data_IF_232752734451
#
_entry.id   IF_232752734451
#
_cell.length_a   1.000
_cell.length_b   1.000
_cell.length_c   1.000
_cell.angle_alpha   90.00
_cell.angle_beta   90.00
_cell.angle_gamma   90.00
#
_symmetry.space_group_name_H-M   'P 1'
#
loop_
_entity.id
_entity.type
_entity.pdbx_description
1 polymer ?
#
# COMPACT_ATOMS: atom_id res chain seq x y z
N UNK A 1 31.66 -19.72 -6.90
CA UNK A 1 31.98 -18.71 -5.71
C UNK A 1 30.84 -18.52 -4.81
N UNK A 2 30.22 -18.52 -4.06
CA UNK A 2 29.21 -18.99 -2.81
C UNK A 2 28.04 -17.81 -2.83
N UNK A 3 26.71 -18.28 -3.16
CA UNK A 3 26.25 -17.45 -2.71
C UNK A 3 25.32 -16.99 -1.57
N UNK A 4 26.51 -17.40 -0.67
CA UNK A 4 25.86 -17.35 0.85
C UNK A 4 25.91 -15.40 1.53
N UNK A 5 26.26 -14.70 0.61
CA UNK A 5 26.38 -13.63 0.61
C UNK A 5 24.83 -12.64 0.50
N UNK A 6 24.70 -13.24 -0.56
CA UNK A 6 23.24 -12.59 -1.03
C UNK A 6 22.19 -12.72 -0.43
N UNK A 7 22.32 -14.19 0.12
CA UNK A 7 21.16 -14.67 1.12
C UNK A 7 20.85 -13.50 2.16
N UNK A 8 21.60 -13.57 3.34
CA UNK A 8 21.76 -12.71 4.00
C UNK A 8 20.91 -11.01 3.71
N UNK A 9 21.42 -10.42 2.45
CA UNK A 9 21.08 -9.70 2.16
C UNK A 9 19.68 -9.54 1.35
N UNK A 10 19.01 -10.74 1.30
CA UNK A 10 17.94 -10.86 0.84
C UNK A 10 17.14 -10.76 1.73
N UNK A 11 17.76 -11.95 2.70
CA UNK A 11 16.52 -11.37 4.07
C UNK A 11 16.53 -10.33 4.97
N UNK A 12 17.35 -9.67 4.79
CA UNK A 12 17.71 -8.01 5.30
C UNK A 12 16.64 -7.20 4.65
N UNK A 13 16.63 -7.20 3.22
CA UNK A 13 15.31 -6.50 2.74
C UNK A 13 13.66 -6.76 2.94
N UNK A 14 14.09 -8.17 2.96
CA UNK A 14 12.92 -8.64 3.31
C UNK A 14 12.11 -8.39 5.10
N UNK A 15 12.80 -8.13 5.74
CA UNK A 15 12.34 -7.82 7.09
C UNK A 15 12.36 -6.26 7.22
N UNK A 16 12.92 -5.19 6.48
CA UNK A 16 13.06 -4.42 6.48
C UNK A 16 11.88 -3.47 6.19
N UNK A 17 11.04 -4.53 4.27
CA UNK A 17 9.96 -4.48 3.96
C UNK A 17 8.72 -4.91 5.30
N UNK A 18 8.94 -5.61 6.14
CA UNK A 18 7.79 -6.29 6.41
C UNK A 18 8.05 -5.23 7.67
N UNK A 19 8.62 -4.68 8.25
CA UNK A 19 9.03 -3.40 9.63
C UNK A 19 8.14 -2.54 9.04
N UNK A 20 8.67 -2.06 7.71
CA UNK A 20 8.42 -0.16 6.85
C UNK A 20 6.71 -0.94 7.01
N UNK A 21 6.07 -1.76 6.18
CA UNK A 21 4.59 -2.54 5.97
C UNK A 21 3.79 -2.63 7.48
N UNK A 22 4.64 -2.63 8.26
CA UNK A 22 3.97 -2.97 9.76
C UNK A 22 3.50 -1.52 10.25
N UNK A 23 4.95 -0.56 10.19
CA UNK A 23 4.73 1.09 10.64
C UNK A 23 3.82 2.07 9.53
N UNK A 24 3.53 1.46 8.01
CA UNK A 24 2.26 1.73 7.38
C UNK A 24 1.30 1.57 7.55
N UNK A 25 0.92 0.55 8.05
CA UNK A 25 -0.52 -0.43 8.47
C UNK A 25 -0.87 0.42 9.53
N UNK A 26 0.24 0.34 10.87
CA UNK A 26 -0.43 1.10 12.37
C UNK A 26 -0.39 2.72 11.69
N UNK A 27 0.56 3.64 10.90
CA UNK A 27 -0.10 4.72 10.44
C UNK A 27 -1.42 5.03 9.69
N UNK A 28 -1.58 3.71 8.75
CA UNK A 28 -3.01 3.66 8.39
C UNK A 28 -4.36 3.49 9.50
N UNK A 29 -4.03 2.72 10.50
CA UNK A 29 -5.24 2.60 11.27
C UNK A 29 -5.06 3.95 12.35
N UNK A 30 -4.11 4.42 12.49
CA UNK A 30 -4.12 5.86 13.12
C UNK A 30 -4.84 7.14 12.39
N UNK A 31 -4.85 6.76 10.97
CA UNK A 31 -6.00 7.68 10.61
C UNK A 31 -7.21 7.39 10.13
N UNK A 32 -7.32 5.40 10.34
CA UNK A 32 -8.63 5.25 10.66
C UNK A 32 -9.46 6.05 12.01
N UNK A 33 -8.54 6.27 13.11
CA UNK A 33 -9.22 6.68 13.99
C UNK A 33 -9.47 8.32 13.97
N UNK A 34 -8.72 8.85 13.36
CA UNK A 34 -8.99 10.25 12.57
C UNK A 34 -10.10 10.87 12.35
N UNK A 35 -10.36 9.61 11.58
CA UNK A 35 -11.95 9.70 10.61
C UNK A 35 -13.21 9.40 12.01
N UNK A 36 -13.00 8.56 12.45
CA UNK A 36 -14.49 7.94 13.51
C UNK A 36 -14.39 8.44 14.73
N UNK A 37 -13.24 8.93 15.39
CA UNK A 37 -12.94 9.53 16.48
C UNK A 37 -13.10 8.41 18.00
N UNK A 38 -13.97 9.14 18.68
CA UNK A 38 -14.36 8.00 19.85
C UNK A 38 -15.27 6.80 19.29
N UNK A 39 -15.52 6.13 18.67
CA UNK A 39 -15.89 5.44 17.73
C UNK A 39 -14.79 4.66 17.48
N UNK A 40 -13.98 4.44 17.34
CA UNK A 40 -12.70 3.94 16.87
C UNK A 40 -12.28 2.79 17.87
N UNK A 41 -12.82 1.40 17.40
CA UNK A 41 -11.89 0.54 18.58
C UNK A 41 -10.51 -0.45 18.10
N UNK A 42 -10.46 -1.02 19.08
CA UNK A 42 -9.12 -2.15 18.36
C UNK A 42 -9.29 -3.50 18.71
N UNK A 43 -9.14 -4.41 17.57
CA UNK A 43 -9.55 -5.34 18.23
C UNK A 43 -8.84 -6.69 17.36
N UNK A 44 -8.03 -7.74 18.31
CA UNK A 44 -7.41 -8.83 17.22
C UNK A 44 -7.58 -8.95 16.21
N UNK A 45 -8.36 -9.57 15.75
CA UNK A 45 -9.18 -10.24 14.06
C UNK A 45 -8.82 -8.83 13.51
N UNK A 46 -9.60 -7.27 13.80
CA UNK A 46 -9.80 -6.17 12.87
C UNK A 46 -8.28 -5.31 12.67
N UNK A 47 -7.81 -5.16 13.98
CA UNK A 47 -7.03 -4.33 13.72
C UNK A 47 -5.37 -5.39 13.30
N UNK A 48 -5.11 -6.03 14.43
CA UNK A 48 -3.66 -6.84 14.15
C UNK A 48 -3.89 -8.16 13.21
N UNK A 49 -5.31 -8.95 12.39
CA UNK A 49 -5.01 -9.82 11.65
C UNK A 49 -5.76 -9.05 10.21
N UNK A 50 -6.37 -8.47 10.29
CA UNK A 50 -7.43 -7.56 9.17
C UNK A 50 -6.39 -6.03 8.22
N UNK A 51 -5.61 -5.67 9.14
CA UNK A 51 -4.74 -4.43 8.88
C UNK A 51 -2.68 -4.18 8.94
N UNK A 52 -2.32 -4.74 10.40
CA UNK A 52 -1.14 -4.85 10.52
C UNK A 52 -0.74 -6.36 10.07
N UNK A 53 -1.38 -7.34 9.70
CA UNK A 53 -0.66 -8.64 9.22
C UNK A 53 -0.60 -8.44 7.97
N UNK A 54 -1.74 -7.62 7.06
CA UNK A 54 -1.77 -7.47 5.46
C UNK A 54 -0.24 -6.64 5.51
N UNK A 55 -0.41 -5.77 6.10
CA UNK A 55 0.92 -4.73 6.18
C UNK A 55 2.47 -5.65 5.90
N UNK A 56 2.23 -6.26 7.02
CA UNK A 56 3.91 -7.14 7.54
C UNK A 56 3.43 -7.68 5.85
N UNK A 57 3.02 -8.23 5.46
CA UNK A 57 2.80 -8.99 4.14
C UNK A 57 3.51 -8.30 3.03
N UNK A 58 2.34 -7.66 2.90
CA UNK A 58 2.57 -6.49 1.39
C UNK A 58 4.25 -5.63 1.28
N UNK A 59 4.80 -5.35 2.54
CA UNK A 59 6.25 -5.08 2.99
C UNK A 59 6.94 -5.92 2.73
N UNK A 60 7.08 -7.32 3.24
CA UNK A 60 7.88 -8.32 3.12
C UNK A 60 7.77 -8.39 1.61
N UNK A 61 6.66 -8.83 0.87
CA UNK A 61 6.57 -9.35 -0.37
C UNK A 61 7.33 -8.29 -1.56
N UNK A 62 6.73 -6.82 -1.12
CA UNK A 62 8.05 -5.51 -1.99
C UNK A 62 9.34 -5.26 -1.41
N UNK A 63 9.85 -5.78 -0.06
CA UNK A 63 11.69 -5.97 0.26
C UNK A 63 11.90 -7.34 -0.94
N UNK A 64 11.37 -8.36 -0.55
CA UNK A 64 11.72 -9.74 -1.46
C UNK A 64 11.44 -9.54 -3.37
N UNK A 65 10.66 -7.99 -3.61
CA UNK A 65 10.97 -8.12 -5.11
C UNK A 65 12.11 -6.72 -4.85
N UNK A 66 12.29 -5.93 -4.05
CA UNK A 66 13.76 -5.22 -4.10
C UNK A 66 15.01 -6.40 -4.09
N UNK A 67 15.02 -7.33 -3.19
CA UNK A 67 16.09 -7.99 -3.19
C UNK A 67 16.29 -9.24 -4.68
N UNK A 68 15.34 -9.51 -5.50
CA UNK A 68 15.51 -9.81 -6.69
C UNK A 68 15.85 -8.99 -7.76
N UNK A 69 14.78 -8.05 -7.53
CA UNK A 69 15.61 -6.39 -8.03
C UNK A 69 17.04 -5.94 -8.45
N UNK A 70 17.62 -6.59 -7.63
CA UNK A 70 19.05 -6.25 -7.50
C UNK A 70 19.72 -7.24 -7.61
N UNK A 71 19.42 -8.83 -7.67
CA UNK A 71 19.96 -9.81 -7.92
C UNK A 71 19.83 -9.98 -9.61
N UNK A 72 19.45 -9.36 -10.45
CA UNK A 72 19.14 -9.73 -11.16
C UNK A 72 17.98 -10.07 -12.24
N UNK A 73 16.86 -10.18 -11.33
CA UNK A 73 15.30 -10.62 -11.36
C UNK A 73 15.56 -12.12 -12.03
N UNK A 74 14.13 -12.55 -11.98
CA UNK A 74 13.91 -13.95 -11.70
C UNK A 74 12.37 -14.48 -12.62
N UNK A 75 12.22 -15.59 -13.45
CA UNK A 75 10.77 -15.09 -14.22
C UNK A 75 9.70 -15.22 -13.56
N UNK A 76 8.60 -14.32 -13.55
CA UNK A 76 7.69 -13.68 -12.70
C UNK A 76 7.68 -12.50 -11.46
N UNK A 77 8.97 -12.53 -10.69
CA UNK A 77 9.08 -11.55 -9.98
C UNK A 77 8.09 -10.16 -9.83
N UNK A 78 7.55 -9.79 -11.21
CA UNK A 78 6.68 -8.88 -10.90
C UNK A 78 5.16 -8.96 -10.83
N UNK A 79 4.96 -10.26 -10.28
CA UNK A 79 3.39 -10.39 -9.78
C UNK A 79 3.63 -10.15 -8.36
N UNK A 80 4.72 -9.45 -7.59
CA UNK A 80 5.20 -9.45 -6.43
C UNK A 80 4.33 -7.66 -6.58
N UNK A 81 4.27 -7.01 -8.06
CA UNK A 81 3.61 -6.01 -7.80
C UNK A 81 1.70 -5.89 -7.49
N UNK A 82 1.20 -7.35 -7.46
CA UNK A 82 -0.22 -7.17 -6.59
C UNK A 82 0.30 -7.67 -5.16
N UNK A 83 0.95 -7.16 -4.19
CA UNK A 83 0.97 -6.89 -3.01
C UNK A 83 0.54 -6.27 -2.13
N UNK A 84 0.13 -5.18 -2.55
CA UNK A 84 -0.88 -4.37 -2.41
C UNK A 84 -2.46 -4.91 -2.05
N UNK A 85 -2.79 -5.89 -3.09
CA UNK A 85 -3.86 -6.71 -2.52
C UNK A 85 -4.16 -7.40 -1.58
N UNK A 86 -3.03 -7.79 -0.59
CA UNK A 86 -3.06 -8.32 0.49
C UNK A 86 -4.35 -7.37 1.43
N UNK A 87 -4.24 -5.97 1.44
CA UNK A 87 -4.98 -5.34 1.94
C UNK A 87 -6.50 -5.20 1.68
N UNK A 88 -6.63 -5.76 0.57
CA UNK A 88 -8.20 -6.14 0.20
C UNK A 88 -8.35 -7.41 0.44
N UNK A 89 -7.55 -8.37 0.42
CA UNK A 89 -8.04 -9.56 0.46
C UNK A 89 -8.29 -10.26 1.83
N UNK A 90 -7.20 -9.36 2.75
CA UNK A 90 -7.58 -9.96 4.29
C UNK A 90 -8.82 -9.42 4.75
N UNK A 91 -9.12 -7.97 4.62
CA UNK A 91 -10.59 -8.03 5.63
C UNK A 91 -11.85 -8.64 4.59
N UNK A 92 -11.48 -9.18 3.71
CA UNK A 92 -12.80 -9.84 2.82
C UNK A 92 -12.88 -11.37 3.59
N UNK A 93 -12.02 -11.92 3.68
CA UNK A 93 -11.63 -13.17 4.58
C UNK A 93 -12.75 -13.08 5.93
N UNK A 94 -12.92 -12.27 6.69
CA UNK A 94 -13.62 -12.35 7.66
C UNK A 94 -15.59 -12.67 7.08
N UNK A 95 -16.01 -13.35 7.43
CA UNK A 95 -17.00 -14.16 8.22
C UNK A 95 -18.34 -12.73 7.46
N UNK A 96 -18.97 -12.76 6.95
CA UNK A 96 -20.33 -11.62 6.16
C UNK A 96 -19.47 -10.17 5.55
N UNK A 97 -17.96 -10.26 5.10
CA UNK A 97 -17.42 -8.89 4.98
C UNK A 97 -17.79 -8.86 3.24
N UNK A 98 -18.01 -10.18 2.64
CA UNK A 98 -18.30 -9.83 1.18
C UNK A 98 -19.99 -9.63 0.86
N UNK A 99 -20.62 -10.32 1.51
CA UNK A 99 -21.58 -9.66 1.71
C UNK A 99 -22.14 -8.55 1.84
N UNK A 100 -21.43 -7.59 3.39
CA UNK A 100 -22.02 -6.65 3.57
C UNK A 100 -20.80 -5.40 2.40
N UNK A 101 -19.80 -5.61 1.74
CA UNK A 101 -18.91 -5.14 0.45
C UNK A 101 -19.91 -4.83 -0.72
N UNK A 102 -21.28 -5.57 -0.73
CA UNK A 102 -21.81 -5.63 -1.97
C UNK A 102 -22.93 -5.31 -1.38
N UNK A 103 -23.56 -5.29 -0.53
CA UNK A 103 -24.86 -4.85 0.31
C UNK A 103 -24.83 -3.05 0.41
N UNK A 104 -23.60 -2.78 1.32
CA UNK A 104 -23.48 -1.45 1.71
C UNK A 104 -22.02 -1.09 1.49
N UNK A 105 -21.49 -1.07 0.19
CA UNK A 105 -19.82 -0.40 -0.33
C UNK A 105 -19.19 -0.41 0.45
N UNK A 106 -19.20 -0.93 2.33
CA UNK A 106 -18.12 -1.18 3.19
C UNK A 106 -17.26 -2.26 2.80
N UNK A 107 -16.13 -1.53 3.05
CA UNK A 107 -14.93 -2.38 2.31
C UNK A 107 -14.01 -1.96 1.12
N UNK A 108 -15.04 -1.18 0.01
CA UNK A 108 -14.27 -0.71 -1.09
C UNK A 108 -13.10 -0.11 -1.51
N UNK A 109 -13.08 1.05 0.14
CA UNK A 109 -11.97 1.56 0.61
C UNK A 109 -10.72 0.97 0.45
N UNK A 110 -10.95 -0.51 0.85
CA UNK A 110 -9.64 -1.36 1.48
C UNK A 110 -8.94 -1.54 -0.37
N UNK A 111 -9.81 -1.74 -0.85
CA UNK A 111 -10.07 -2.27 -2.54
C UNK A 111 -9.62 -0.90 -3.59
N UNK A 112 -9.54 0.24 -2.81
CA UNK A 112 -9.33 1.62 -3.57
C UNK A 112 -7.61 1.82 -3.35
N UNK A 113 -7.58 1.43 -2.16
CA UNK A 113 -6.25 1.68 -1.74
C UNK A 113 -4.92 1.17 -2.20
N UNK A 114 -5.41 -0.53 -2.39
CA UNK A 114 -4.62 -1.63 -3.16
C UNK A 114 -4.59 -1.16 -4.86
N UNK A 115 -5.56 -0.59 -5.24
CA UNK A 115 -5.55 -0.13 -6.66
C UNK A 115 -4.81 1.13 -7.01
N UNK A 116 -4.70 2.35 -6.02
CA UNK A 116 -4.22 3.38 -5.98
C UNK A 116 -2.39 3.03 -6.24
N UNK A 117 -1.82 2.06 -5.46
CA UNK A 117 -0.71 1.81 -4.91
C UNK A 117 -0.15 1.07 -6.33
N UNK A 118 -1.10 -0.03 -6.87
CA UNK A 118 -0.81 -0.94 -7.77
C UNK A 118 -0.50 0.16 -9.13
N UNK A 119 -1.77 1.32 -9.86
CA UNK A 119 -1.93 1.63 -10.77
C UNK A 119 -0.27 2.97 -10.51
N UNK A 120 -0.49 3.53 -9.15
CA UNK A 120 0.36 4.58 -9.38
C UNK A 120 1.64 4.19 -9.02
N UNK A 121 2.45 2.98 -8.77
CA UNK A 121 3.45 2.32 -8.88
C UNK A 121 3.82 2.38 -9.90
N UNK A 122 2.91 1.33 -10.86
CA UNK A 122 2.58 1.09 -12.46
C UNK A 122 3.36 2.64 -13.09
N UNK A 123 2.45 3.62 -12.92
CA UNK A 123 2.42 4.83 -13.85
C UNK A 123 4.06 5.80 -13.41
N UNK A 124 4.86 5.54 -12.20
CA UNK A 124 5.87 6.25 -12.15
C UNK A 124 7.49 5.28 -12.28
N UNK A 125 7.08 4.31 -12.59
CA UNK A 125 7.84 2.77 -12.67
C UNK A 125 9.14 3.18 -13.94
N UNK A 126 8.66 3.91 -14.80
CA UNK A 126 9.51 4.12 -16.19
C UNK A 126 10.01 3.44 -16.97
N UNK A 127 8.70 2.20 -17.00
CA UNK A 127 8.41 0.76 -17.75
C UNK A 127 6.88 0.93 -18.43
N UNK A 128 6.77 0.52 -19.53
CA UNK A 128 5.00 0.21 -20.07
C UNK A 128 4.97 1.36 -21.01
N UNK A 129 3.99 1.15 -21.63
CA UNK A 129 3.02 1.75 -22.94
C UNK A 129 3.27 3.34 -22.24
N UNK A 130 3.75 3.79 -22.74
CA UNK A 130 3.19 6.05 -21.84
C UNK A 130 1.20 6.25 -21.64
N UNK A 131 0.83 5.32 -22.71
CA UNK A 131 -0.55 5.62 -22.47
C UNK A 131 -1.16 5.28 -21.26
N UNK A 132 -0.50 3.87 -21.41
CA UNK A 132 -1.10 2.88 -19.91
C UNK A 132 -0.70 3.57 -18.47
N UNK A 133 0.67 4.47 -18.82
CA UNK A 133 1.08 5.31 -17.56
C UNK A 133 0.30 6.48 -17.28
N UNK A 134 0.10 7.01 -18.30
CA UNK A 134 -0.65 8.30 -18.31
C UNK A 134 -2.20 8.01 -17.59
N UNK A 135 -2.72 6.93 -17.98
CA UNK A 135 -4.15 6.91 -17.50
C UNK A 135 -3.94 6.00 -16.01
N UNK A 136 -3.23 5.25 -15.73
CA UNK A 136 -3.28 4.84 -14.82
C UNK A 136 -2.71 5.66 -13.64
N UNK A 137 -1.82 7.12 -13.86
CA UNK A 137 -1.26 7.91 -13.59
C UNK A 137 -2.90 8.57 -12.50
N UNK A 138 -3.62 9.01 -13.78
CA UNK A 138 -4.58 10.21 -13.58
C UNK A 138 -5.36 9.58 -13.25
N UNK A 139 -5.78 8.23 -12.46
CA UNK A 139 -6.60 7.46 -12.20
C UNK A 139 -6.67 7.38 -10.47
N UNK A 140 -5.30 6.83 -10.30
CA UNK A 140 -4.53 6.91 -9.50
C UNK A 140 -4.55 8.76 -8.44
N UNK A 141 -3.92 8.93 -9.52
CA UNK A 141 -3.77 10.52 -8.46
C UNK A 141 -5.49 10.94 -8.29
N UNK A 142 -6.51 11.63 -8.98
CA UNK A 142 -7.71 11.74 -8.49
C UNK A 142 -8.12 11.00 -7.38
N UNK A 143 -8.09 9.78 -7.57
CA UNK A 143 -7.92 8.46 -6.33
C UNK A 143 -7.66 8.89 -4.55
N UNK A 144 -6.30 8.99 -5.15
CA UNK A 144 -5.47 9.69 -4.04
C UNK A 144 -6.09 11.12 -3.81
N UNK A 145 -6.20 11.97 -4.24
CA UNK A 145 -6.45 13.70 -4.08
C UNK A 145 -7.95 13.41 -3.67
N UNK A 146 -9.13 12.21 -4.14
CA UNK A 146 -10.32 12.42 -3.69
C UNK A 146 -9.90 11.88 -1.94
N UNK A 147 -9.47 10.51 -1.76
CA UNK A 147 -9.07 9.96 -0.47
C UNK A 147 -9.01 11.26 0.91
N UNK A 148 -7.83 12.23 0.23
CA UNK A 148 -6.73 13.28 0.51
C UNK A 148 -8.38 14.43 1.36
N UNK A 149 -9.13 14.50 0.63
CA UNK A 149 -9.99 15.35 0.26
C UNK A 149 -11.42 15.14 1.24
N UNK A 150 -11.17 13.80 1.13
CA UNK A 150 -12.83 13.25 1.51
C UNK A 150 -13.23 13.17 3.22
N UNK A 151 -12.25 13.17 3.95
CA UNK A 151 -11.81 12.89 5.54
C UNK A 151 -12.98 13.93 6.17
N UNK A 152 -13.74 15.28 5.39
CA UNK A 152 -15.01 15.47 6.12
C UNK A 152 -16.18 15.44 5.88
N UNK A 153 -16.30 14.45 4.75
CA UNK A 153 -17.47 13.28 4.56
C UNK A 153 -17.91 12.24 5.46
N UNK A 154 -16.56 12.22 6.64
CA UNK A 154 -16.59 10.63 7.01
C UNK A 154 -16.76 11.11 8.54
N UNK A 155 -15.93 12.21 8.96
CA UNK A 155 -15.76 13.03 10.53
C UNK A 155 -16.03 14.27 10.78
N UNK A 156 -16.84 14.54 9.51
CA UNK A 156 -17.97 15.77 9.48
C UNK A 156 -16.88 17.06 9.52
N UNK A 157 -17.45 18.17 9.91
CA UNK A 157 -16.94 19.79 9.38
C UNK A 157 -15.37 19.87 10.42
N UNK A 158 -15.24 19.40 11.27
CA UNK A 158 -13.70 19.57 12.20
C UNK A 158 -13.24 18.81 10.81
N UNK A 159 -13.17 17.92 10.27
CA UNK A 159 -12.04 17.42 9.07
C UNK A 159 -12.28 17.97 7.81
N UNK A 160 -12.59 19.10 7.71
CA UNK A 160 -12.63 20.36 6.56
C UNK A 160 -11.02 20.78 6.78
N UNK A 161 -10.61 20.57 5.04
CA UNK A 161 -9.27 21.01 4.67
C UNK A 161 -8.90 22.41 5.19
N UNK A 162 -9.78 23.37 5.69
CA UNK A 162 -9.65 24.10 5.94
C UNK A 162 -9.19 24.65 7.59
N UNK A 163 -9.61 23.54 7.97
CA UNK A 163 -9.23 23.20 10.02
C UNK A 163 -7.84 22.64 9.90
N UNK A 164 -7.34 23.18 10.88
CA UNK A 164 -5.51 22.29 10.98
C UNK A 164 -5.81 21.07 11.32
N UNK A 165 -6.92 20.03 12.07
CA UNK A 165 -7.08 19.17 12.21
C UNK A 165 -7.31 18.35 10.94
N UNK A 166 -8.40 18.74 10.02
CA UNK A 166 -8.82 18.16 8.71
C UNK A 166 -7.12 18.45 8.00
N UNK A 167 -6.61 19.51 7.94
CA UNK A 167 -5.19 19.62 6.73
C UNK A 167 -4.45 18.63 7.31
N UNK A 168 -4.44 18.06 8.60
CA UNK A 168 -3.42 16.90 9.67
C UNK A 168 -3.76 15.60 8.69
N UNK A 169 -5.03 15.44 8.74
CA UNK A 169 -5.41 14.40 8.02
C UNK A 169 -5.25 13.84 7.03
N UNK A 170 -5.62 15.14 6.21
CA UNK A 170 -5.41 15.35 4.39
C UNK A 170 -3.56 14.67 4.35
N UNK A 171 -3.07 15.68 4.92
CA UNK A 171 -1.31 14.98 4.78
C UNK A 171 -1.39 13.76 5.23
N UNK A 172 -1.30 13.28 6.29
CA UNK A 172 -1.72 11.74 7.01
C UNK A 172 -2.07 11.31 5.88
N UNK A 173 -2.99 11.23 5.24
CA UNK A 173 -3.46 10.09 4.18
C UNK A 173 -2.72 10.18 2.73
N UNK A 174 -2.45 10.95 2.02
CA UNK A 174 -1.69 11.77 1.34
C UNK A 174 -0.71 11.49 1.17
N UNK A 175 0.62 11.02 2.27
CA UNK A 175 1.55 10.82 2.88
C UNK A 175 1.54 9.38 3.07
N UNK A 176 0.84 8.89 3.22
CA UNK A 176 0.89 7.20 3.59
C UNK A 176 0.14 6.59 2.35
N UNK A 177 -0.42 7.38 1.30
CA UNK A 177 -0.65 6.68 -0.22
C UNK A 177 0.31 6.71 -1.02
N UNK A 178 1.11 7.79 -0.94
CA UNK A 178 2.26 8.06 -1.81
C UNK A 178 3.36 7.35 -1.36
N UNK A 179 3.43 6.57 -0.34
CA UNK A 179 4.58 6.18 0.34
C UNK A 179 4.31 4.72 0.02
N UNK A 180 3.02 4.44 -0.47
CA UNK A 180 2.22 3.05 -1.17
C UNK A 180 2.81 2.99 -2.26
N UNK A 181 2.54 3.91 -2.71
CA UNK A 181 2.44 3.78 -4.56
C UNK A 181 4.27 3.97 -4.78
N UNK A 182 5.32 4.82 -3.78
CA UNK A 182 6.55 4.74 -4.09
C UNK A 182 7.01 3.18 -3.80
N UNK A 183 6.73 2.18 -2.83
CA UNK A 183 6.87 0.70 -2.75
C UNK A 183 6.28 -0.25 -3.93
N UNK A 184 4.77 -0.01 -4.54
CA UNK A 184 4.60 -1.03 -5.30
C UNK A 184 5.04 -0.29 -6.70
N UNK A 185 5.88 0.66 -6.72
CA UNK A 185 6.34 0.96 -7.75
C UNK A 185 8.08 -0.37 -7.93
N UNK A 186 8.06 -0.34 -7.21
CA UNK A 186 9.89 -1.99 -6.92
C UNK A 186 9.80 -2.65 -7.87
N UNK A 187 8.30 -3.52 -8.12
CA UNK A 187 8.57 -4.36 -9.03
C UNK A 187 8.22 -4.46 -10.61
N UNK A 188 7.78 -2.90 -10.81
CA UNK A 188 7.88 -2.22 -12.52
C UNK A 188 9.43 -1.83 -12.18
N UNK A 189 9.97 -1.57 -11.66
CA UNK A 189 11.42 -0.86 -11.89
C UNK A 189 12.24 -1.63 -12.51
N UNK A 190 13.69 -1.37 -13.23
CA UNK A 190 14.33 -1.96 -14.33
C UNK A 190 15.36 -2.98 -12.81
N UNK A 191 15.73 -3.75 -12.68
CA UNK A 191 16.50 -4.80 -12.51
C UNK A 191 18.14 -3.96 -12.74
N UNK A 192 18.73 -4.28 -11.57
CA UNK A 192 20.20 -3.48 -11.72
C UNK A 192 21.48 -4.73 -12.02
N UNK A 193 21.67 -4.28 -13.51
CA UNK A 193 22.64 -5.01 -13.98
C UNK A 193 23.62 -5.03 -12.57
N UNK A 194 24.15 -6.26 -12.30
CA UNK A 194 26.06 -6.29 -12.11
C UNK A 194 26.38 -6.63 -13.26
N UNK A 195 27.48 -4.89 -13.08
CA UNK A 195 28.24 -4.74 -14.16
C UNK A 195 29.29 -5.99 -13.87
N UNK A 196 29.44 -7.28 -14.59
CA UNK A 196 30.41 -7.91 -14.46
C UNK A 196 32.31 -7.04 -14.87
N UNK A 197 32.40 -7.50 -13.36
CA UNK A 197 34.27 -7.06 -13.42
C UNK A 197 34.85 -8.24 -13.67
#
# INVERSE_FOLDING_TARGET
MDDKSAEPAAASLIVIGAICGIAWAAGFRAYMVELVGIASTFEWDGTFGAILLPGAIAGALLGWAEALRRSGGVRGWRWLALAPLAFAVAPLLRPGAVVELVTTGIGGAAVGVALIGIGGGYAISGRGRLWGRIVAGVLSGASLAAIALMPAAIGGARLTVTEPRGAWVSVLAGSLLLVLVLASSIPFRRVLRQSAG
#
